data_IF_073456440939
#
_entry.id   IF_073456440939
#
_cell.length_a   1.000
_cell.length_b   1.000
_cell.length_c   1.000
_cell.angle_alpha   90.00
_cell.angle_beta   90.00
_cell.angle_gamma   90.00
#
_symmetry.space_group_name_H-M   'P 1'
#
loop_
_entity.id
_entity.type
_entity.pdbx_description
1 polymer ?
#
# COMPACT_ATOMS: atom_id res chain seq x y z
N UNK A 1 10.47 -12.10 1.48
CA UNK A 1 9.48 -11.89 0.10
C UNK A 1 9.73 -12.59 -0.75
N UNK A 2 9.26 -13.22 -1.08
CA UNK A 2 9.15 -14.43 -2.64
C UNK A 2 9.24 -13.49 -4.15
N UNK A 3 9.47 -12.09 -4.22
CA UNK A 3 9.04 -11.44 -4.93
C UNK A 3 10.40 -10.87 -5.18
N UNK A 4 11.33 -11.23 -6.35
CA UNK A 4 12.77 -10.58 -6.47
C UNK A 4 12.23 -10.79 -8.38
N UNK A 5 13.48 -9.77 -8.61
CA UNK A 5 13.99 -9.74 -10.06
C UNK A 5 13.42 -10.71 -11.04
N UNK A 6 13.43 -11.74 -10.34
CA UNK A 6 13.60 -13.12 -11.42
C UNK A 6 14.69 -13.34 -12.00
N UNK A 7 14.86 -14.93 -12.57
CA UNK A 7 16.36 -15.71 -12.47
C UNK A 7 17.21 -15.00 -13.00
N UNK A 8 16.55 -13.63 -14.09
CA UNK A 8 17.76 -13.14 -14.65
C UNK A 8 18.23 -11.78 -14.13
N UNK A 9 17.57 -11.99 -12.48
CA UNK A 9 18.01 -10.84 -11.60
C UNK A 9 19.54 -10.32 -11.30
N UNK A 10 20.04 -9.34 -11.17
CA UNK A 10 21.32 -9.12 -11.06
C UNK A 10 21.96 -9.54 -9.52
N UNK A 11 20.52 -9.07 -8.46
CA UNK A 11 20.64 -8.81 -7.04
C UNK A 11 19.61 -9.69 -5.90
N UNK A 12 18.52 -9.92 -6.91
CA UNK A 12 17.26 -10.71 -6.28
C UNK A 12 16.70 -12.03 -7.54
N UNK A 13 17.29 -13.21 -7.26
CA UNK A 13 17.06 -14.12 -8.37
C UNK A 13 16.02 -14.64 -7.79
N UNK A 14 15.28 -14.43 -6.43
CA UNK A 14 13.49 -15.01 -6.03
C UNK A 14 12.67 -14.81 -7.52
N UNK A 15 12.15 -14.87 -7.30
CA UNK A 15 10.80 -15.41 -8.32
C UNK A 15 10.38 -13.77 -8.77
N UNK A 16 9.56 -13.54 -9.65
CA UNK A 16 8.75 -11.99 -9.79
C UNK A 16 7.70 -12.48 -9.44
N UNK A 17 7.35 -13.50 -8.88
CA UNK A 17 5.77 -13.69 -8.24
C UNK A 17 6.00 -15.19 -7.93
N UNK A 18 5.34 -15.31 -6.44
CA UNK A 18 5.43 -16.57 -5.65
C UNK A 18 3.83 -16.70 -5.41
N UNK A 19 2.63 -17.64 -5.13
CA UNK A 19 1.94 -18.01 -5.26
C UNK A 19 1.59 -18.77 -3.85
N UNK A 20 3.16 -18.96 -3.28
CA UNK A 20 2.96 -20.28 -2.04
C UNK A 20 3.54 -19.47 -0.69
N UNK A 21 3.29 -18.48 -0.70
CA UNK A 21 3.28 -17.41 0.05
C UNK A 21 3.71 -15.65 0.34
N UNK A 22 3.05 -15.45 0.78
CA UNK A 22 2.60 -13.75 0.43
C UNK A 22 3.07 -13.31 2.18
N UNK A 23 3.69 -11.70 1.82
CA UNK A 23 3.54 -10.38 2.62
C UNK A 23 2.52 -9.75 2.15
N UNK A 24 1.69 -8.40 2.91
CA UNK A 24 1.13 -7.85 2.67
C UNK A 24 1.08 -6.72 1.01
N UNK A 25 2.11 -6.48 1.01
CA UNK A 25 2.68 -5.52 -0.58
C UNK A 25 2.39 -6.99 -1.68
N UNK A 26 3.32 -8.35 -1.58
CA UNK A 26 2.88 -9.17 -2.71
C UNK A 26 1.48 -10.10 -2.63
N UNK A 27 1.07 -9.55 -1.80
CA UNK A 27 -0.05 -10.18 -1.99
C UNK A 27 -1.02 -9.38 -2.28
N UNK A 28 -1.08 -8.15 -2.24
CA UNK A 28 -2.16 -7.07 -3.31
C UNK A 28 -1.65 -7.01 -4.73
N UNK A 29 -0.25 -6.65 -4.13
CA UNK A 29 0.50 -6.33 -6.28
C UNK A 29 -0.36 -7.53 -6.95
N UNK A 30 -0.05 -8.84 -6.44
CA UNK A 30 -0.17 -10.11 -7.18
C UNK A 30 -1.50 -10.28 -7.56
N UNK A 31 -2.94 -10.11 -6.24
CA UNK A 31 -3.99 -9.98 -6.79
C UNK A 31 -4.15 -8.79 -7.43
N UNK A 32 -3.87 -7.96 -7.28
CA UNK A 32 -4.24 -6.50 -8.23
C UNK A 32 -4.01 -7.01 -9.86
N UNK A 33 -2.33 -7.29 -9.98
CA UNK A 33 -2.13 -7.68 -11.06
C UNK A 33 -2.95 -8.67 -12.11
N UNK A 34 -3.76 -9.52 -11.21
CA UNK A 34 -4.58 -10.59 -11.92
C UNK A 34 -5.98 -10.26 -11.72
N UNK A 35 -6.33 -9.37 -11.16
CA UNK A 35 -7.48 -8.44 -11.06
C UNK A 35 -7.51 -7.93 -12.41
N UNK A 36 -6.39 -7.60 -12.87
CA UNK A 36 -6.72 -6.07 -14.26
C UNK A 36 -5.95 -7.20 -15.00
N UNK A 37 -5.68 -8.73 -15.48
CA UNK A 37 -5.48 -8.85 -16.53
C UNK A 37 -6.25 -10.12 -16.57
N UNK A 38 -6.34 -10.38 -18.21
CA UNK A 38 -7.02 -11.45 -19.27
C UNK A 38 -6.29 -12.69 -19.49
N UNK A 39 -5.08 -12.94 -19.44
CA UNK A 39 -3.78 -13.78 -19.49
C UNK A 39 -2.71 -13.75 -18.97
N UNK A 40 -1.68 -14.60 -18.63
CA UNK A 40 -0.32 -14.59 -17.77
C UNK A 40 0.15 -13.46 -18.45
N UNK A 41 0.39 -13.44 -19.63
CA UNK A 41 1.87 -12.38 -20.22
C UNK A 41 1.08 -10.86 -20.09
N UNK A 42 -0.26 -10.60 -19.70
CA UNK A 42 -0.99 -9.30 -19.15
C UNK A 42 -0.78 -9.43 -17.62
N UNK A 43 -0.92 -10.29 -17.00
CA UNK A 43 -0.22 -10.51 -15.66
C UNK A 43 1.14 -9.73 -15.04
N UNK A 44 1.96 -10.76 -16.03
CA UNK A 44 3.37 -10.56 -15.51
C UNK A 44 3.58 -9.08 -16.47
N UNK A 45 3.43 -8.23 -17.07
CA UNK A 45 3.43 -6.87 -17.29
C UNK A 45 2.67 -6.16 -16.16
N UNK A 46 1.34 -6.03 -16.19
CA UNK A 46 0.88 -5.45 -14.41
C UNK A 46 1.91 -5.50 -13.72
N UNK A 47 2.35 -6.76 -13.32
CA UNK A 47 3.15 -7.08 -12.18
C UNK A 47 4.12 -6.23 -12.42
N UNK A 48 5.04 -6.25 -13.05
CA UNK A 48 6.20 -5.34 -13.36
C UNK A 48 5.92 -3.93 -13.38
N UNK A 49 4.78 -2.97 -13.77
CA UNK A 49 4.80 -1.59 -13.80
C UNK A 49 3.54 -1.21 -11.97
N UNK A 50 3.36 -2.32 -11.75
CA UNK A 50 2.68 -1.96 -10.24
C UNK A 50 4.06 -2.03 -9.24
N UNK A 51 5.27 -3.11 -9.52
CA UNK A 51 5.88 -3.11 -8.58
C UNK A 51 7.43 -2.21 -8.87
N UNK A 52 7.43 -1.50 -10.12
CA UNK A 52 9.01 -0.91 -10.78
C UNK A 52 8.72 -0.26 -11.77
N UNK A 53 9.37 1.09 -11.57
CA UNK A 53 9.60 2.32 -12.70
C UNK A 53 9.76 1.52 -13.89
N UNK A 54 8.91 1.89 -14.46
CA UNK A 54 8.82 2.21 -16.28
C UNK A 54 8.48 0.32 -16.27
N UNK A 55 8.17 -0.54 -15.08
CA UNK A 55 8.29 -1.95 -15.59
C UNK A 55 9.20 -2.96 -15.70
N UNK A 56 10.67 -2.20 -15.62
CA UNK A 56 12.25 -3.04 -15.33
C UNK A 56 12.18 -3.36 -14.27
N UNK A 57 12.56 -4.47 -14.14
CA UNK A 57 12.63 -5.13 -12.79
C UNK A 57 14.28 -5.58 -12.39
N UNK A 58 14.29 -4.11 -11.79
CA UNK A 58 15.63 -4.17 -11.19
C UNK A 58 15.24 -3.84 -9.97
N UNK A 59 16.66 -3.98 -8.57
CA UNK A 59 16.66 -3.79 -7.51
C UNK A 59 16.39 -2.19 -7.35
N UNK A 60 17.03 -1.86 -7.93
CA UNK A 60 17.17 0.31 -7.56
C UNK A 60 15.80 0.78 -8.36
N UNK A 61 15.36 -0.21 -9.36
CA UNK A 61 13.89 0.66 -9.93
C UNK A 61 12.50 -0.14 -9.17
N UNK A 62 12.68 -0.91 -8.01
CA UNK A 62 11.60 -1.37 -7.30
C UNK A 62 11.00 -0.32 -6.25
N UNK A 63 9.92 -0.21 -6.09
CA UNK A 63 8.74 0.35 -5.14
C UNK A 63 8.97 0.04 -3.47
N UNK A 64 10.35 0.80 -3.26
CA UNK A 64 10.51 0.36 -1.83
C UNK A 64 9.16 0.91 -0.65
N UNK A 65 9.14 1.90 -1.35
CA UNK A 65 8.14 3.03 -0.17
C UNK A 65 6.60 2.66 -0.62
N UNK A 66 5.66 2.87 -0.07
CA UNK A 66 4.39 2.67 -0.39
C UNK A 66 4.41 3.78 -0.12
N UNK A 67 4.37 4.88 0.25
CA UNK A 67 3.87 6.52 0.71
C UNK A 67 4.84 7.40 -0.44
N UNK A 68 5.98 6.91 -1.14
CA UNK A 68 6.76 7.92 -1.92
C UNK A 68 6.98 7.26 -3.09
N UNK A 69 6.54 5.77 -3.63
CA UNK A 69 7.25 4.70 -4.42
C UNK A 69 5.32 4.58 -5.22
N UNK A 70 5.10 3.44 -4.49
CA UNK A 70 4.20 2.75 -5.19
C UNK A 70 2.63 3.34 -5.22
N UNK A 71 2.35 4.15 -4.24
CA UNK A 71 0.99 5.10 -4.46
C UNK A 71 1.12 6.07 -5.42
N UNK A 72 1.97 6.95 -5.48
CA UNK A 72 2.76 7.81 -6.63
C UNK A 72 2.55 7.25 -8.14
N UNK A 73 3.49 6.04 -7.97
CA UNK A 73 3.59 5.78 -9.44
C UNK A 73 2.06 4.81 -9.94
N UNK A 74 1.52 3.75 -8.91
CA UNK A 74 0.20 3.52 -8.94
C UNK A 74 -1.28 4.33 -9.42
N UNK A 75 -1.20 4.78 -8.76
CA UNK A 75 -1.69 6.37 -9.24
C UNK A 75 -1.55 7.02 -10.44
N UNK A 76 -0.72 7.21 -10.80
CA UNK A 76 -0.11 8.22 -12.00
C UNK A 76 -0.64 6.92 -13.26
N UNK A 77 -0.15 5.41 -12.73
CA UNK A 77 -0.31 4.34 -14.00
C UNK A 77 -2.04 4.00 -14.01
N UNK A 78 -2.49 4.74 -13.23
CA UNK A 78 -4.21 4.49 -13.50
C UNK A 78 -4.71 3.02 -12.86
N UNK A 79 -3.63 2.26 -11.82
CA UNK A 79 -4.30 1.44 -11.25
C UNK A 79 -5.16 1.64 -10.20
N UNK A 80 -4.66 2.99 -9.47
CA UNK A 80 -5.65 2.99 -7.91
C UNK A 80 -5.81 4.98 -8.29
N UNK A 81 -6.79 5.12 -7.29
CA UNK A 81 -6.94 6.87 -7.16
C UNK A 81 -7.19 6.56 -5.58
N UNK A 82 -6.84 7.63 -4.73
CA UNK A 82 -6.67 8.01 -3.74
C UNK A 82 -7.81 8.78 -3.35
N UNK A 83 -8.78 8.23 -2.62
CA UNK A 83 -9.85 8.93 -2.68
C UNK A 83 -10.02 9.16 -0.76
N UNK A 84 -9.14 9.01 -0.61
CA UNK A 84 -9.26 9.09 1.08
C UNK A 84 -9.46 10.75 1.73
N UNK A 85 -9.40 11.72 0.73
CA UNK A 85 -9.71 12.90 1.06
C UNK A 85 -10.85 13.52 0.52
N UNK A 86 -11.69 12.38 -0.17
CA UNK A 86 -13.25 12.23 -0.44
C UNK A 86 -14.22 11.32 0.15
N UNK A 87 -13.68 11.35 1.32
CA UNK A 87 -14.04 10.60 2.26
C UNK A 87 -15.12 11.77 3.37
N UNK A 88 -16.50 12.09 3.53
CA UNK A 88 -16.89 13.30 4.22
C UNK A 88 -17.68 12.94 5.28
N UNK A 89 -17.76 13.98 6.09
CA UNK A 89 -18.38 13.99 7.19
C UNK A 89 -19.91 14.42 7.31
N UNK A 90 -20.87 14.29 8.19
CA UNK A 90 -22.51 14.88 7.95
C UNK A 90 -22.70 15.85 7.38
N UNK A 91 -20.96 16.84 7.45
CA UNK A 91 -21.42 18.19 6.93
C UNK A 91 -20.77 18.41 5.85
N UNK A 92 -20.89 17.23 5.28
CA UNK A 92 -19.83 17.18 3.79
C UNK A 92 -18.59 18.28 4.03
N UNK A 93 -18.19 17.82 5.33
CA UNK A 93 -16.77 18.27 5.00
C UNK A 93 -15.55 16.93 5.05
N UNK A 94 -14.57 16.93 4.56
CA UNK A 94 -13.25 15.98 4.92
C UNK A 94 -13.12 15.76 6.14
N UNK A 95 -12.88 14.60 6.18
CA UNK A 95 -12.31 14.07 7.82
C UNK A 95 -10.40 13.54 7.74
N UNK A 96 -10.55 13.51 6.57
CA UNK A 96 -9.05 13.27 6.37
C UNK A 96 -7.78 14.27 7.19
N UNK A 97 -6.95 13.67 7.43
CA UNK A 97 -5.49 14.36 8.21
C UNK A 97 -4.66 13.81 7.08
N UNK A 98 -3.27 14.72 7.34
CA UNK A 98 -2.17 14.21 6.39
C UNK A 98 -1.05 13.90 7.44
N UNK A 99 -0.65 12.71 7.16
CA UNK A 99 1.05 12.16 7.43
C UNK A 99 1.95 13.30 6.74
N UNK A 100 2.77 13.87 7.21
CA UNK A 100 3.74 14.45 6.29
C UNK A 100 4.88 13.66 7.45
N UNK A 101 6.17 13.57 6.21
CA UNK A 101 7.54 13.48 6.51
C UNK A 101 8.48 13.07 5.63
N UNK A 102 9.66 13.44 5.97
CA UNK A 102 10.73 12.80 5.23
C UNK A 102 10.67 11.30 5.32
N UNK A 103 11.06 10.42 4.13
CA UNK A 103 11.40 9.53 3.81
C UNK A 103 13.26 9.63 2.67
N UNK A 104 14.14 9.18 4.19
CA UNK A 104 15.47 9.08 3.63
C UNK A 104 15.90 7.77 3.34
N UNK A 105 15.65 7.88 1.84
CA UNK A 105 16.25 6.74 1.00
C UNK A 105 17.56 6.39 0.97
N UNK A 106 18.60 7.57 0.61
CA UNK A 106 19.88 7.94 1.31
C UNK A 106 20.42 6.56 1.88
N UNK A 107 19.86 6.87 3.41
CA UNK A 107 20.19 6.33 4.67
C UNK A 107 19.80 5.28 4.60
N UNK A 108 18.52 5.02 3.98
CA UNK A 108 17.99 3.32 3.86
C UNK A 108 18.67 2.76 3.31
N UNK A 109 19.43 3.45 2.16
CA UNK A 109 20.18 1.93 1.27
C UNK A 109 21.81 2.02 1.76
N UNK A 110 22.40 2.92 2.40
CA UNK A 110 23.17 3.02 3.60
C UNK A 110 22.72 1.55 4.65
N UNK A 111 22.19 1.69 5.13
CA UNK A 111 21.69 1.18 6.53
C UNK A 111 21.36 -0.64 6.05
N UNK A 112 20.74 -1.08 4.73
CA UNK A 112 20.34 -2.24 3.90
C UNK A 112 22.23 -2.71 3.72
N UNK A 113 22.80 -1.82 3.34
CA UNK A 113 24.33 -2.56 2.67
C UNK A 113 24.89 -3.25 4.40
N UNK A 114 24.92 -2.38 5.47
CA UNK A 114 25.67 -2.63 6.27
C UNK A 114 25.37 -4.34 6.55
N UNK A 115 24.71 -5.10 6.31
CA UNK A 115 23.87 -6.76 6.53
C UNK A 115 24.53 -7.63 5.30
N UNK A 116 25.04 -6.46 4.06
CA UNK A 116 24.83 -7.53 2.71
C UNK A 116 26.35 -7.88 2.48
N UNK A 117 26.69 -8.51 1.36
CA UNK A 117 28.19 -8.87 0.82
C UNK A 117 28.93 -7.80 0.42
N UNK A 118 30.25 -7.72 0.63
CA UNK A 118 30.67 -6.52 -0.20
C UNK A 118 30.40 -5.99 -1.51
N UNK A 119 30.49 -6.91 -2.43
CA UNK A 119 30.02 -6.43 -3.93
C UNK A 119 28.25 -5.57 -4.09
N UNK A 120 27.59 -6.38 -3.06
CA UNK A 120 26.08 -5.60 -3.15
C UNK A 120 26.15 -4.58 -2.47
N UNK A 121 26.70 -4.35 -0.66
CA UNK A 121 26.73 -3.52 -0.26
C UNK A 121 27.42 -2.27 -0.88
N UNK A 122 28.45 -2.17 -1.87
CA UNK A 122 29.28 -0.73 -2.91
C UNK A 122 27.88 -0.64 -3.37
N UNK A 123 27.11 -1.66 -4.20
CA UNK A 123 26.08 -0.98 -4.88
C UNK A 123 24.88 -0.50 -4.55
N UNK A 124 24.87 -1.07 -3.08
CA UNK A 124 23.78 0.21 -2.61
C UNK A 124 24.24 1.19 -1.80
N UNK A 125 25.44 1.73 -1.92
CA UNK A 125 26.13 2.70 -1.41
C UNK A 125 26.10 3.39 -2.63
N UNK A 126 26.46 3.56 -4.09
CA UNK A 126 26.39 4.14 -5.37
C UNK A 126 24.55 4.33 -5.16
N UNK A 127 23.86 3.81 -5.17
CA UNK A 127 22.68 3.72 -5.24
C UNK A 127 22.39 5.22 -4.16
N UNK A 128 22.93 4.71 -2.78
CA UNK A 128 22.36 5.83 -2.21
C UNK A 128 23.05 7.62 -1.94
N UNK A 129 23.96 7.47 -3.12
CA UNK A 129 24.69 9.11 -4.03
C UNK A 129 24.32 9.28 -4.64
N UNK A 130 22.66 8.50 -5.05
CA UNK A 130 22.26 9.48 -6.58
C UNK A 130 20.60 9.25 -5.87
N UNK A 131 20.12 8.93 -5.29
CA UNK A 131 18.69 9.16 -4.31
C UNK A 131 18.71 10.41 -4.00
N UNK A 132 17.61 10.43 -3.43
CA UNK A 132 17.03 11.90 -2.29
C UNK A 132 16.33 11.30 -2.13
N UNK A 133 16.10 12.26 -0.49
CA UNK A 133 15.47 12.01 0.57
C UNK A 133 13.98 13.02 0.01
N UNK A 134 13.00 11.88 0.34
CA UNK A 134 11.75 12.48 -0.27
C UNK A 134 10.62 13.14 0.48
N UNK A 135 10.51 14.02 0.67
CA UNK A 135 8.84 14.66 1.38
C UNK A 135 7.84 13.75 1.11
N UNK A 136 7.38 13.33 1.75
CA UNK A 136 5.57 13.01 1.75
C UNK A 136 4.82 13.30 2.50
N UNK A 137 3.34 13.83 1.58
CA UNK A 137 2.59 14.03 2.89
C UNK A 137 1.25 12.82 1.76
N UNK A 138 0.75 12.00 3.03
CA UNK A 138 -0.06 10.74 2.43
C UNK A 138 -1.57 11.26 3.72
N UNK A 139 -2.47 11.55 2.62
CA UNK A 139 -3.88 11.60 3.20
C UNK A 139 -4.66 10.40 4.38
N UNK A 140 -5.41 10.48 5.19
CA UNK A 140 -5.64 9.54 6.00
C UNK A 140 -6.98 9.59 6.96
N UNK A 141 -7.75 9.31 7.22
CA UNK A 141 -8.70 9.01 7.91
C UNK A 141 -8.30 8.36 9.44
N UNK A 142 -9.10 9.36 10.31
CA UNK A 142 -8.58 9.25 11.62
C UNK A 142 -9.20 7.82 12.43
N UNK A 143 -8.44 6.99 12.85
CA UNK A 143 -9.56 6.08 13.53
C UNK A 143 -10.34 6.44 14.41
N UNK A 144 -9.76 7.83 15.34
CA UNK A 144 -10.94 8.12 16.60
C UNK A 144 -12.48 8.98 15.67
N UNK A 145 -12.01 9.36 14.16
CA UNK A 145 -12.90 9.65 13.66
C UNK A 145 -13.98 8.84 13.04
N UNK A 146 -13.77 7.53 13.00
CA UNK A 146 -14.36 6.37 12.09
C UNK A 146 -15.07 5.77 13.31
N UNK A 147 -15.17 6.08 14.52
CA UNK A 147 -15.79 5.63 15.51
C UNK A 147 -16.64 6.45 16.48
N UNK A 148 -17.40 6.43 17.09
CA UNK A 148 -18.23 7.17 17.92
C UNK A 148 -17.52 7.03 19.44
N UNK A 149 -18.42 7.66 20.75
CA UNK A 149 -17.23 7.62 21.93
C UNK A 149 -17.36 6.05 22.89
N UNK A 150 -18.57 5.27 22.13
CA UNK A 150 -18.88 4.34 22.33
C UNK A 150 -17.69 3.15 21.92
N UNK A 151 -17.57 3.54 21.04
CA UNK A 151 -16.27 2.79 20.16
C UNK A 151 -17.16 1.70 19.09
N UNK A 152 -18.64 2.25 18.96
CA UNK A 152 -19.43 1.82 17.85
C UNK A 152 -18.67 2.59 15.92
N UNK A 153 -18.60 1.21 15.31
CA UNK A 153 -18.63 2.18 14.04
C UNK A 153 -19.71 3.27 13.54
N UNK A 154 -18.86 4.16 12.43
CA UNK A 154 -19.91 5.26 11.86
C UNK A 154 -20.66 4.94 10.74
N UNK A 155 -20.93 3.94 10.56
CA UNK A 155 -21.47 3.27 9.49
C UNK A 155 -21.49 4.17 8.12
N UNK A 156 -21.79 5.39 8.08
CA UNK A 156 -22.24 6.56 6.96
C UNK A 156 -20.43 6.77 6.78
N UNK A 157 -19.24 6.55 7.36
CA UNK A 157 -17.86 6.72 6.58
C UNK A 157 -17.68 5.62 5.96
N UNK A 158 -17.60 4.25 6.38
CA UNK A 158 -17.65 3.09 6.47
C UNK A 158 -18.08 2.92 4.88
N UNK A 159 -19.75 3.22 4.59
CA UNK A 159 -20.59 2.98 3.49
C UNK A 159 -19.76 4.58 2.56
N UNK A 160 -18.69 4.99 2.76
CA UNK A 160 -17.80 5.70 1.84
C UNK A 160 -16.97 5.07 1.03
N UNK A 161 -16.55 4.16 1.65
CA UNK A 161 -15.10 3.14 1.22
C UNK A 161 -15.41 2.61 0.16
N UNK A 162 -15.14 2.36 -1.14
CA UNK A 162 -16.04 1.43 -2.84
C UNK A 162 -15.45 0.28 -2.03
N UNK A 163 -16.10 -0.78 -2.93
CA UNK A 163 -15.64 -2.18 -2.86
C UNK A 163 -14.15 -2.16 -3.66
N UNK A 164 -13.52 -3.52 -3.57
CA UNK A 164 -11.92 -3.75 -4.19
C UNK A 164 -11.46 -2.16 -3.57
N UNK A 165 -11.22 -1.51 -2.59
CA UNK A 165 -10.39 -0.71 -2.31
C UNK A 165 -9.08 -1.23 -1.59
N UNK A 166 -8.03 -0.78 -1.93
CA UNK A 166 -7.05 -1.17 -1.03
C UNK A 166 -6.93 -0.68 0.10
N UNK A 167 -6.70 -0.91 1.62
CA UNK A 167 -6.38 -0.44 2.33
C UNK A 167 -5.67 -0.22 3.19
N UNK A 168 -4.44 0.79 3.50
CA UNK A 168 -3.22 1.18 4.24
C UNK A 168 -3.71 1.38 5.35
N UNK A 169 -2.77 0.75 6.25
CA UNK A 169 -2.52 1.21 7.79
C UNK A 169 -1.69 2.26 7.67
N UNK A 170 -2.22 3.41 8.04
CA UNK A 170 -0.95 4.52 8.31
C UNK A 170 -0.37 4.72 9.62
N UNK A 171 0.51 5.23 9.93
CA UNK A 171 1.66 5.12 10.91
C UNK A 171 2.41 6.79 10.96
N UNK A 172 1.65 7.71 10.83
CA UNK A 172 2.14 9.02 10.55
C UNK A 172 3.81 9.41 11.33
N UNK A 173 4.95 8.97 10.49
CA UNK A 173 5.88 9.60 10.68
C UNK A 173 6.61 8.37 11.27
N UNK A 174 6.19 6.86 11.32
CA UNK A 174 7.03 5.66 12.18
C UNK A 174 8.33 5.52 12.22
N UNK A 175 8.97 5.82 13.25
CA UNK A 175 10.33 6.34 13.58
C UNK A 175 10.57 4.59 13.34
N UNK A 176 11.99 4.52 12.17
CA UNK A 176 11.97 3.19 12.23
C UNK A 176 14.00 3.28 11.75
N UNK A 177 14.11 4.76 12.14
CA UNK A 177 15.48 5.33 11.46
C UNK A 177 16.98 4.25 12.14
N UNK A 178 16.23 3.87 13.55
CA UNK A 178 17.78 3.07 13.93
C UNK A 178 17.56 1.43 13.27
N UNK A 179 16.32 0.99 12.60
CA UNK A 179 16.14 -0.52 12.09
C UNK A 179 16.34 -0.43 10.71
N UNK A 180 15.78 0.80 9.72
CA UNK A 180 16.12 0.43 8.66
C UNK A 180 16.23 1.53 8.17
N UNK A 181 17.17 3.15 8.81
CA UNK A 181 17.92 4.02 8.43
C UNK A 181 16.53 5.05 8.06
N UNK A 182 15.04 4.94 7.99
CA UNK A 182 14.16 5.78 7.23
C UNK A 182 12.87 5.20 8.48
N UNK A 183 12.31 6.86 8.42
CA UNK A 183 10.50 6.92 8.70
C UNK A 183 9.77 6.08 7.86
N UNK A 184 8.68 5.59 8.31
CA UNK A 184 7.36 5.22 7.02
C UNK A 184 6.39 5.62 7.20
N UNK A 185 5.52 5.85 6.80
CA UNK A 185 3.74 6.14 6.94
C UNK A 185 2.73 4.86 6.79
N UNK A 186 3.52 3.98 5.98
CA UNK A 186 2.32 2.79 5.90
C UNK A 186 2.69 1.54 6.66
N UNK A 187 2.27 0.99 7.41
CA UNK A 187 2.33 -0.50 8.25
C UNK A 187 1.84 -1.62 7.97
N UNK A 188 0.95 -1.82 7.28
CA UNK A 188 0.00 -2.88 6.75
C UNK A 188 -0.66 -2.16 5.14
N UNK A 189 -1.33 -3.59 4.36
CA UNK A 189 -2.25 -3.36 3.80
C UNK A 189 -3.37 -4.68 3.45
N UNK A 190 -4.34 -4.16 2.53
CA UNK A 190 -4.79 -5.56 2.17
C UNK A 190 -6.08 -4.84 1.33
N UNK A 191 -7.32 -5.28 1.21
CA UNK A 191 -8.20 -5.16 -0.04
C UNK A 191 -9.44 -5.00 1.20
N UNK A 192 -10.34 -4.36 0.97
CA UNK A 192 -11.61 -4.04 1.72
C UNK A 192 -12.47 -4.56 0.72
N UNK A 193 -13.32 -5.39 1.32
CA UNK A 193 -14.14 -6.43 0.40
C UNK A 193 -15.72 -5.31 0.68
N UNK A 194 -16.37 -5.51 -0.16
CA UNK A 194 -18.29 -5.80 0.54
C UNK A 194 -19.00 -6.51 -0.09
N UNK A 195 -19.50 -7.63 1.17
CA UNK A 195 -20.03 -8.49 0.98
C UNK A 195 -21.56 -8.30 0.68
N UNK A 196 -22.47 -9.12 0.23
CA UNK A 196 -24.00 -8.77 -0.27
C UNK A 196 -25.09 -8.19 0.81
N UNK A 197 -24.54 -8.86 1.92
CA UNK A 197 -25.12 -7.87 3.03
C UNK A 197 -25.02 -6.15 3.71
N UNK A 198 -23.79 -6.06 2.79
CA UNK A 198 -23.52 -4.76 3.33
C UNK A 198 -22.55 -4.58 3.65
N UNK A 199 -21.59 -5.09 4.90
CA UNK A 199 -20.82 -5.72 5.38
C UNK A 199 -19.34 -6.01 4.86
N UNK A 200 -18.42 -4.62 5.38
CA UNK A 200 -17.18 -4.41 4.63
C UNK A 200 -15.77 -5.30 5.34
N UNK A 201 -15.33 -6.09 4.70
CA UNK A 201 -13.93 -6.74 5.25
C UNK A 201 -13.07 -6.30 4.74
N UNK A 202 -12.09 -6.49 5.62
CA UNK A 202 -10.70 -6.41 5.28
C UNK A 202 -9.61 -8.14 5.02
N UNK A 203 -9.47 -8.21 4.10
CA UNK A 203 -8.68 -9.22 3.54
C UNK A 203 -7.34 -8.93 3.04
N UNK A 204 -6.37 -9.40 4.14
CA UNK A 204 -5.47 -9.19 4.27
C UNK A 204 -4.25 -10.84 4.51
N UNK A 205 -2.69 -10.70 4.34
CA UNK A 205 -1.94 -11.41 4.54
C UNK A 205 -1.24 -11.19 6.03
N UNK A 206 -1.87 -12.13 6.96
CA UNK A 206 -1.91 -11.88 8.10
C UNK A 206 -0.26 -12.21 8.79
N UNK A 207 0.80 -11.77 9.05
CA UNK A 207 1.75 -12.45 9.49
C UNK A 207 1.54 -13.13 10.81
N UNK A 208 0.71 -12.77 11.72
CA UNK A 208 0.18 -13.45 13.20
C UNK A 208 -0.43 -14.60 12.75
N UNK A 209 -1.36 -14.90 11.61
CA UNK A 209 -2.35 -16.15 11.27
C UNK A 209 -1.70 -16.82 10.13
N UNK A 210 -0.31 -16.33 9.86
CA UNK A 210 0.54 -17.11 8.80
C UNK A 210 -0.01 -17.56 7.48
N UNK A 211 -1.54 -16.69 6.98
CA UNK A 211 -2.45 -16.88 5.78
C UNK A 211 -2.85 -15.58 5.71
N UNK A 212 -3.76 -15.56 4.46
CA UNK A 212 -4.30 -14.73 4.14
C UNK A 212 -5.75 -14.94 4.90
N UNK A 213 -6.09 -13.63 5.45
CA UNK A 213 -7.52 -14.17 6.46
C UNK A 213 -8.44 -12.91 5.50
N UNK A 214 -9.57 -12.74 6.64
CA UNK A 214 -10.95 -11.88 6.30
C UNK A 214 -11.64 -11.72 7.18
N UNK A 215 -11.51 -10.69 8.06
CA UNK A 215 -11.81 -10.20 8.90
C UNK A 215 -13.07 -8.54 8.84
N UNK A 216 -14.27 -8.51 9.88
CA UNK A 216 -14.54 -7.44 9.22
C UNK A 216 -13.58 -6.02 9.52
N UNK A 217 -13.72 -5.28 8.87
CA UNK A 217 -13.14 -3.69 8.95
C UNK A 217 -13.07 -2.71 9.98
N UNK A 218 -14.02 -2.69 10.01
CA UNK A 218 -14.88 -2.56 11.46
C UNK A 218 -13.80 -2.88 12.61
N UNK A 219 -13.78 -3.91 13.15
CA UNK A 219 -13.26 -5.02 14.25
C UNK A 219 -11.64 -5.06 14.35
N UNK A 220 -11.29 -4.82 12.98
CA UNK A 220 -9.82 -4.74 12.58
C UNK A 220 -9.57 -3.57 13.33
N UNK A 221 -9.98 -2.51 12.68
CA UNK A 221 -9.55 -0.94 13.17
C UNK A 221 -9.91 -0.47 14.60
N UNK A 222 -10.99 -1.29 15.01
CA UNK A 222 -11.26 -0.96 16.63
C UNK A 222 -10.20 -1.83 17.61
N UNK A 223 -9.68 -2.79 17.36
CA UNK A 223 -8.71 -3.93 17.89
C UNK A 223 -7.41 -2.82 17.61
N UNK A 224 -6.89 -2.11 16.97
CA UNK A 224 -5.98 -1.62 16.83
C UNK A 224 -5.76 -0.04 17.79
N UNK A 225 -7.42 0.73 17.47
CA UNK A 225 -7.54 1.65 18.66
C UNK A 225 -6.29 2.23 19.36
N UNK A 226 -6.07 1.39 20.47
CA UNK A 226 -5.13 1.40 21.69
C UNK A 226 -3.71 2.05 21.29
N UNK A 227 -3.48 1.75 19.72
CA UNK A 227 -2.36 1.39 19.06
C UNK A 227 -2.19 3.27 19.49
N UNK A 228 -0.45 3.49 20.00
CA UNK A 228 0.01 5.04 20.18
C UNK A 228 0.49 5.27 18.84
N UNK A 229 0.69 4.56 17.77
CA UNK A 229 1.45 4.62 16.61
C UNK A 229 0.38 4.93 15.11
N UNK A 230 -0.45 3.73 14.78
CA UNK A 230 -1.11 3.66 14.55
C UNK A 230 -2.30 4.90 14.30
N UNK A 231 -2.78 6.03 13.75
CA UNK A 231 -3.52 7.06 13.38
C UNK A 231 -4.94 6.57 12.73
N UNK A 232 -4.69 6.00 11.99
CA UNK A 232 -5.48 6.07 10.56
C UNK A 232 -5.79 4.72 9.30
N UNK A 233 -6.22 5.26 8.37
CA UNK A 233 -6.65 4.38 7.27
C UNK A 233 -6.44 5.49 5.97
N UNK A 234 -5.59 5.18 4.76
CA UNK A 234 -5.72 5.34 3.67
C UNK A 234 -6.01 4.58 2.58
N UNK A 235 -7.10 4.89 1.69
CA UNK A 235 -7.80 4.11 0.89
C UNK A 235 -8.14 4.07 -0.66
N UNK A 236 -7.03 3.37 -0.91
CA UNK A 236 -7.35 3.31 -2.44
C UNK A 236 -8.12 3.04 -3.18
N UNK A 237 -8.48 3.59 -3.93
CA UNK A 237 -9.62 2.83 -5.22
C UNK A 237 -9.21 2.40 -6.04
N UNK A 238 -9.29 1.33 -6.48
CA UNK A 238 -8.94 0.15 -7.77
C UNK A 238 -9.76 0.82 -8.87
N UNK A 239 -8.81 1.16 -9.66
CA UNK A 239 -9.25 1.78 -11.20
C UNK A 239 -10.58 0.73 -11.98
N UNK A 240 -11.61 0.60 -11.79
CA UNK A 240 -12.50 -0.27 -12.95
C UNK A 240 -12.11 0.54 -14.78
N UNK A 241 -11.94 -0.21 -15.14
CA UNK A 241 -12.21 0.02 -16.51
C UNK A 241 -13.67 -0.43 -16.73
N UNK A 242 -14.63 0.27 -16.72
CA UNK A 242 -16.13 -0.47 -17.57
C UNK A 242 -15.74 -0.36 -19.08
N UNK A 243 -16.11 -1.56 -19.33
CA UNK A 243 -15.74 -2.31 -20.66
C UNK A 243 -16.88 -0.82 -21.36
N UNK A 244 -16.41 -0.31 -22.70
CA UNK A 244 -16.93 0.51 -23.32
C UNK A 244 -17.30 2.06 -23.00
N UNK A 245 -16.59 2.41 -22.02
CA UNK A 245 -16.41 3.99 -21.75
C UNK A 245 -15.52 4.58 -21.42
N UNK A 246 -14.83 5.42 -21.64
CA UNK A 246 -13.63 6.11 -21.00
C UNK A 246 -14.30 7.52 -19.51
N UNK A 247 -15.20 7.12 -19.09
CA UNK A 247 -15.74 8.09 -18.24
C UNK A 247 -15.35 7.54 -16.87
N UNK A 248 -14.61 8.77 -16.12
CA UNK A 248 -14.39 9.02 -14.97
C UNK A 248 -15.89 8.92 -14.51
N UNK A 249 -16.55 8.02 -13.68
CA UNK A 249 -17.74 8.03 -13.16
C UNK A 249 -17.66 8.38 -11.50
N UNK A 250 -18.16 9.89 -11.34
CA UNK A 250 -18.83 9.97 -10.32
C UNK A 250 -20.08 9.72 -9.98
N UNK A 251 -20.04 8.78 -9.23
CA UNK A 251 -21.36 8.19 -8.58
C UNK A 251 -21.93 9.23 -7.45
N UNK A 252 -22.26 10.14 -7.74
CA UNK A 252 -23.41 11.02 -7.20
C UNK A 252 -24.88 10.78 -7.01
N UNK A 253 -25.66 9.49 -6.46
CA UNK A 253 -27.47 9.80 -6.57
C UNK A 253 -27.28 8.72 -5.54
#
# INVERSE_FOLDING_TARGET
NPQGEGIDGEFDQAPLYCFDGFDCVTFVNNVLALALSHNLSEFQKKLLLINYYDGIARFDNRFHFMSADWNVQNQKNKFVTDITADIFDEKNKSIALFAEGEIDKPNWFLKKAESETAERADYLRRIALIVKKEFVSLPYLPLLKLFDENKNPREYLFNQIPNTSIIEIVRPNWNLKDKIGTNLHVSHLGFAIRKSNGELFFRHASSEQKCVVEVLLSDYLKNILKSQTIKGINVQAIYQRIAGSAVAGLFFS
#
